data_IF_050150297552
#
_entry.id   IF_050150297552
#
_cell.length_a   1.000
_cell.length_b   1.000
_cell.length_c   1.000
_cell.angle_alpha   90.00
_cell.angle_beta   90.00
_cell.angle_gamma   90.00
#
_symmetry.space_group_name_H-M   'P 1'
#
loop_
_entity.id
_entity.type
_entity.pdbx_description
1 polymer ?
#
# COMPACT_ATOMS: atom_id res chain seq x y z
N UNK A 1 -4.94 -8.00 20.36
CA UNK A 1 -5.05 -6.95 20.97
C UNK A 1 -6.64 -6.69 21.22
N UNK A 2 -7.65 -6.12 22.08
CA UNK A 2 -9.19 -6.07 21.97
C UNK A 2 -9.74 -5.49 20.80
N UNK A 3 -8.59 -4.73 20.30
CA UNK A 3 -8.66 -3.69 18.73
C UNK A 3 -8.67 -4.61 17.34
N UNK A 4 -7.45 -6.50 17.51
CA UNK A 4 -7.73 -7.07 16.42
C UNK A 4 -8.84 -7.76 16.38
N UNK A 5 -9.18 -8.58 17.44
CA UNK A 5 -10.65 -8.45 17.79
C UNK A 5 -11.68 -8.22 16.86
N UNK A 6 -12.21 -6.77 17.19
CA UNK A 6 -12.62 -5.93 16.78
C UNK A 6 -12.59 -5.84 14.88
N UNK A 7 -11.36 -5.66 14.91
CA UNK A 7 -11.11 -6.40 12.72
C UNK A 7 -11.98 -7.26 12.13
N UNK A 8 -11.45 -8.45 13.00
CA UNK A 8 -11.92 -9.61 12.70
C UNK A 8 -13.16 -9.66 12.51
N UNK A 9 -14.17 -9.07 13.25
CA UNK A 9 -15.96 -9.25 13.10
C UNK A 9 -16.30 -8.28 12.61
N UNK A 10 -15.24 -7.25 11.77
CA UNK A 10 -15.78 -6.81 10.70
C UNK A 10 -16.20 -5.18 11.47
N UNK A 11 -16.05 -5.00 12.98
CA UNK A 11 -16.79 -4.17 13.68
C UNK A 11 -15.80 -2.72 13.83
N UNK A 12 -15.50 -1.82 12.77
CA UNK A 12 -14.43 -1.29 12.36
C UNK A 12 -14.56 0.28 13.14
N UNK A 13 -15.96 0.57 13.50
CA UNK A 13 -15.82 1.32 14.73
C UNK A 13 -15.34 1.26 16.10
N UNK A 14 -16.00 0.00 16.56
CA UNK A 14 -15.44 -0.07 17.96
C UNK A 14 -14.12 -0.56 17.90
N UNK A 15 -13.42 -1.12 16.59
CA UNK A 15 -11.90 -0.83 16.17
C UNK A 15 -10.88 -0.42 16.61
N UNK A 16 -11.48 0.99 15.59
CA UNK A 16 -10.98 2.66 15.50
C UNK A 16 -10.94 2.78 17.58
N UNK A 17 -12.02 2.67 18.43
CA UNK A 17 -11.92 3.26 19.55
C UNK A 17 -11.55 2.51 20.24
N UNK A 18 -10.81 0.96 20.17
CA UNK A 18 -10.01 0.03 20.51
C UNK A 18 -8.98 0.60 20.32
N UNK A 19 -8.39 1.16 19.24
CA UNK A 19 -6.68 1.42 18.76
C UNK A 19 -6.72 2.82 19.09
N UNK A 20 -7.74 3.80 18.99
CA UNK A 20 -7.18 4.88 19.73
C UNK A 20 -7.03 4.68 21.04
N UNK A 21 -7.22 4.22 22.21
CA UNK A 21 -7.56 3.89 23.39
C UNK A 21 -5.93 3.19 23.87
N UNK A 22 -6.11 2.34 22.40
CA UNK A 22 -4.73 1.93 23.13
C UNK A 22 -3.36 2.17 22.83
N UNK A 23 -3.31 3.62 21.59
CA UNK A 23 -2.22 4.68 21.53
C UNK A 23 -2.19 5.83 22.76
N UNK A 24 -3.21 6.44 23.26
CA UNK A 24 -3.59 7.06 24.61
C UNK A 24 -2.50 6.74 25.79
N UNK A 25 -3.01 4.72 25.70
CA UNK A 25 -2.55 4.33 26.94
C UNK A 25 -0.61 4.35 26.53
N UNK A 26 0.06 3.78 25.39
CA UNK A 26 0.67 3.57 24.86
C UNK A 26 1.08 4.00 23.65
N UNK A 27 1.60 5.40 23.35
CA UNK A 27 1.92 5.92 21.77
C UNK A 27 3.10 4.92 21.11
N UNK A 28 3.82 4.31 21.52
CA UNK A 28 5.10 3.95 21.09
C UNK A 28 4.82 2.77 20.41
N UNK A 29 3.63 2.45 20.15
CA UNK A 29 3.34 0.70 19.82
C UNK A 29 3.10 1.52 18.12
N UNK A 30 3.87 -0.03 17.44
CA UNK A 30 3.45 0.57 16.00
C UNK A 30 2.51 0.01 15.35
N UNK A 31 1.74 -1.15 16.32
CA UNK A 31 0.94 -1.84 15.71
C UNK A 31 -0.86 -1.20 16.20
N UNK A 32 -0.65 -0.71 17.33
CA UNK A 32 -1.66 0.26 17.72
C UNK A 32 -2.22 1.23 16.74
N UNK A 33 -0.91 2.07 16.14
CA UNK A 33 -1.56 3.02 15.13
C UNK A 33 -1.73 2.65 13.57
N UNK A 34 -1.09 1.24 13.20
CA UNK A 34 -1.15 0.42 12.15
C UNK A 34 -2.82 0.05 11.97
N UNK A 35 -3.31 -0.33 13.21
CA UNK A 35 -4.64 -1.22 13.79
C UNK A 35 -5.47 0.37 13.37
N UNK A 36 -5.03 1.14 13.90
CA UNK A 36 -5.85 2.08 13.70
C UNK A 36 -6.42 2.46 12.70
N UNK A 37 -5.18 2.70 11.26
CA UNK A 37 -5.36 2.85 10.86
C UNK A 37 -6.24 2.02 9.48
N UNK A 38 -5.52 0.52 9.51
CA UNK A 38 -6.72 -0.14 9.02
C UNK A 38 -8.12 -0.62 9.80
N UNK A 39 -8.69 0.18 10.90
CA UNK A 39 -9.86 0.32 11.23
C UNK A 39 -10.86 1.28 10.91
N UNK A 40 -9.74 2.19 10.27
CA UNK A 40 -10.30 3.52 9.71
C UNK A 40 -11.14 3.31 8.09
N UNK A 41 -10.44 2.63 7.28
CA UNK A 41 -10.32 1.91 6.20
C UNK A 41 -11.97 1.76 5.97
N UNK A 42 -12.66 1.02 7.28
CA UNK A 42 -13.82 0.68 7.00
C UNK A 42 -15.25 1.72 8.18
N UNK A 43 -14.34 3.16 8.32
CA UNK A 43 -15.36 4.21 9.39
C UNK A 43 -15.54 5.27 7.72
N UNK A 44 -16.80 5.57 7.96
CA UNK A 44 -17.21 6.66 6.62
C UNK A 44 -16.50 7.95 7.52
N UNK A 45 -16.25 8.81 6.29
CA UNK A 45 -15.72 10.48 6.37
C UNK A 45 -14.31 10.44 7.25
N UNK A 46 -13.61 9.33 7.22
CA UNK A 46 -12.59 9.25 7.70
C UNK A 46 -11.43 9.64 6.12
N UNK A 47 -10.63 10.96 6.41
CA UNK A 47 -9.69 11.12 5.02
C UNK A 47 -8.65 10.65 5.09
N UNK A 48 -8.35 10.31 3.44
CA UNK A 48 -7.17 9.53 3.25
C UNK A 48 -5.61 10.45 3.83
N UNK A 49 -5.40 11.41 4.42
CA UNK A 49 -4.42 11.84 4.89
C UNK A 49 -4.38 11.40 6.44
N UNK A 50 -5.82 11.17 7.02
CA UNK A 50 -5.49 10.86 8.44
C UNK A 50 -5.13 9.34 8.44
N UNK A 51 -5.43 8.44 7.67
CA UNK A 51 -5.16 7.47 7.34
C UNK A 51 -3.77 7.21 7.28
N UNK A 52 -3.03 7.66 6.03
CA UNK A 52 -2.00 7.60 5.84
C UNK A 52 -1.35 8.30 7.06
N UNK A 53 -1.42 9.36 7.79
CA UNK A 53 -0.51 9.50 9.57
C UNK A 53 -0.89 8.54 9.91
N UNK A 54 -1.71 7.73 10.22
CA UNK A 54 -1.63 6.24 11.20
C UNK A 54 -0.71 5.65 10.81
N UNK A 55 -0.68 5.18 9.04
CA UNK A 55 0.32 4.84 8.73
C UNK A 55 1.71 4.64 9.43
N UNK A 56 1.87 5.99 8.31
CA UNK A 56 3.57 6.57 8.65
C UNK A 56 3.84 6.81 10.29
N UNK A 57 2.82 6.90 11.37
CA UNK A 57 3.06 7.03 12.54
C UNK A 57 3.52 5.46 13.13
N UNK A 58 3.17 4.22 12.50
CA UNK A 58 3.47 2.89 12.01
C UNK A 58 5.40 2.70 12.16
N UNK A 59 5.17 3.43 10.67
CA UNK A 59 6.54 2.95 10.08
C UNK A 59 7.72 3.79 10.77
N UNK A 60 7.34 5.00 11.17
CA UNK A 60 7.95 6.08 11.76
C UNK A 60 8.81 5.10 13.58
N UNK A 61 7.41 4.49 13.94
CA UNK A 61 7.75 3.38 15.00
C UNK A 61 8.62 2.45 15.03
N UNK A 62 8.35 1.67 13.56
CA UNK A 62 9.35 0.23 12.83
C UNK A 62 9.57 0.48 11.64
N UNK A 63 9.99 1.18 11.04
CA UNK A 63 10.65 1.41 9.69
C UNK A 63 11.03 0.82 8.96
N UNK A 64 11.49 -0.94 9.45
CA UNK A 64 12.20 -1.69 8.83
C UNK A 64 10.92 -2.74 8.52
N UNK A 65 9.84 -2.46 8.49
CA UNK A 65 8.57 -3.56 8.88
C UNK A 65 7.93 -3.22 7.61
N UNK A 66 8.10 -3.85 6.22
CA UNK A 66 8.16 -4.54 4.98
C UNK A 66 6.33 -4.48 4.50
N UNK A 67 6.03 -5.20 5.75
CA UNK A 67 4.51 -5.36 5.52
C UNK A 67 3.59 -3.50 5.91
N UNK A 68 4.03 -2.83 7.13
CA UNK A 68 3.79 -1.45 6.91
C UNK A 68 3.35 -0.62 6.18
N UNK A 69 4.54 -0.79 5.08
CA UNK A 69 5.26 -0.15 4.12
C UNK A 69 4.56 -0.74 3.04
N UNK A 70 4.13 -1.66 3.07
CA UNK A 70 3.03 -2.19 2.05
C UNK A 70 1.87 -1.93 1.64
N UNK A 71 1.60 -1.65 3.18
CA UNK A 71 0.23 -1.57 3.18
C UNK A 71 -0.30 0.22 3.25
N UNK A 72 0.42 0.78 3.78
CA UNK A 72 0.42 2.50 3.12
C UNK A 72 0.52 2.37 1.26
N UNK A 73 1.83 1.57 0.78
CA UNK A 73 1.29 2.14 -0.72
C UNK A 73 0.17 0.91 -1.04
N UNK A 74 -0.06 0.44 -0.67
CA UNK A 74 -1.53 -0.33 -1.19
C UNK A 74 -2.86 0.61 -1.42
N UNK A 75 -3.19 1.42 0.15
CA UNK A 75 -4.07 2.03 0.53
C UNK A 75 -3.84 3.46 -0.53
N UNK A 76 -2.43 4.14 -0.84
CA UNK A 76 -2.09 5.17 -1.20
C UNK A 76 -2.72 5.39 -2.87
N UNK A 77 -2.17 3.94 -3.88
CA UNK A 77 -2.82 3.31 -4.31
C UNK A 77 -4.33 3.77 -4.64
N UNK A 78 -5.18 3.01 -3.90
CA UNK A 78 -6.51 3.36 -3.64
C UNK A 78 -6.80 4.74 -3.94
N UNK A 79 -6.44 5.31 -3.03
CA UNK A 79 -6.75 7.30 -2.78
C UNK A 79 -5.96 7.91 -3.26
N UNK A 80 -5.63 7.32 -4.63
CA UNK A 80 -4.75 8.29 -5.86
C UNK A 80 -3.47 9.32 -5.33
N UNK A 81 -2.68 8.45 -4.50
CA UNK A 81 -1.17 9.00 -3.92
C UNK A 81 -0.42 8.36 -4.72
N UNK A 82 -0.37 8.10 -5.87
CA UNK A 82 0.70 7.26 -6.98
C UNK A 82 2.54 7.32 -6.36
N UNK A 83 2.79 8.56 -6.46
CA UNK A 83 4.11 8.49 -5.72
C UNK A 83 4.66 7.90 -4.60
N UNK A 84 3.69 8.25 -3.28
CA UNK A 84 3.54 7.59 -2.09
C UNK A 84 3.47 6.17 -2.36
N UNK A 85 2.90 5.62 -3.30
CA UNK A 85 2.68 4.33 -3.21
C UNK A 85 4.12 3.40 -4.03
N UNK A 86 4.42 4.33 -5.15
CA UNK A 86 5.82 3.31 -5.22
C UNK A 86 6.70 3.85 -4.99
N UNK A 87 7.09 4.84 -3.75
CA UNK A 87 7.58 5.09 -2.62
C UNK A 87 7.90 4.07 -2.10
N UNK A 88 6.65 3.71 -0.98
CA UNK A 88 6.32 2.91 -0.11
C UNK A 88 6.64 1.30 -0.47
N UNK A 89 6.36 1.15 -1.76
CA UNK A 89 6.73 -0.19 -1.86
C UNK A 89 7.96 -0.50 -2.48
N UNK A 90 8.55 0.45 -3.44
CA UNK A 90 9.85 0.20 -3.27
C UNK A 90 10.68 0.25 -1.77
N UNK A 91 10.60 0.75 -1.12
CA UNK A 91 11.32 0.75 0.51
C UNK A 91 11.02 -0.54 1.24
N UNK A 92 9.44 -1.16 0.99
CA UNK A 92 9.33 -2.34 1.24
C UNK A 92 10.41 -3.47 0.73
N UNK A 93 10.49 -3.58 -0.61
CA UNK A 93 11.46 -3.88 -1.26
C UNK A 93 12.80 -4.46 -0.98
N UNK A 94 13.35 -2.45 -0.63
CA UNK A 94 14.57 -2.67 -0.37
C UNK A 94 14.82 -3.22 1.90
N UNK A 95 14.17 -3.52 2.27
CA UNK A 95 14.08 -3.58 3.43
C UNK A 95 13.66 -5.32 3.50
N UNK A 96 12.96 -5.83 2.81
CA UNK A 96 12.71 -7.21 2.43
C UNK A 96 13.20 -7.44 0.94
N UNK A 97 14.65 -7.38 0.87
CA UNK A 97 14.98 -8.21 -0.64
C UNK A 97 14.54 -9.88 -0.76
N UNK A 98 14.42 -10.07 0.48
CA UNK A 98 13.74 -12.00 -0.27
C UNK A 98 12.34 -11.60 -0.68
N UNK A 99 11.82 -11.00 -0.56
CA UNK A 99 9.99 -10.74 -0.68
C UNK A 99 10.17 -10.10 -1.79
N UNK A 100 11.32 -9.18 -2.16
CA UNK A 100 11.07 -7.91 -3.18
C UNK A 100 10.04 -7.98 -4.39
N UNK A 101 10.49 -9.31 -5.41
CA UNK A 101 9.32 -9.48 -6.26
C UNK A 101 7.85 -9.39 -5.70
N UNK A 102 7.41 -9.72 -4.53
CA UNK A 102 6.23 -9.64 -4.27
C UNK A 102 5.86 -7.96 -4.64
N UNK A 103 6.47 -7.31 -3.20
CA UNK A 103 6.47 -6.02 -3.56
C UNK A 103 6.46 -5.22 -5.14
N UNK A 104 7.35 -5.70 -6.01
CA UNK A 104 7.18 -5.67 -7.28
C UNK A 104 5.82 -5.59 -7.88
N UNK A 105 5.50 -7.07 -7.78
CA UNK A 105 4.30 -7.48 -8.56
C UNK A 105 2.99 -6.48 -8.13
N UNK A 106 3.01 -6.71 -6.70
CA UNK A 106 1.81 -6.41 -6.07
C UNK A 106 1.50 -4.63 -6.78
N UNK A 107 2.64 -3.63 -6.61
CA UNK A 107 2.38 -2.51 -7.16
C UNK A 107 2.35 -2.60 -8.81
N UNK A 108 3.29 -3.10 -9.40
CA UNK A 108 2.64 -3.56 -10.78
C UNK A 108 1.11 -3.84 -11.59
N UNK A 109 0.94 -4.69 -10.85
CA UNK A 109 -0.39 -5.05 -10.99
C UNK A 109 -1.43 -4.12 -10.54
N UNK A 110 -1.65 -3.50 -9.29
CA UNK A 110 -2.57 -2.77 -8.28
C UNK A 110 -2.13 -1.30 -9.31
N UNK A 111 -0.93 -0.49 -9.44
CA UNK A 111 -1.35 0.30 -10.47
C UNK A 111 -1.64 0.74 -11.60
N UNK A 112 -1.67 -0.45 -12.51
CA UNK A 112 -2.65 -0.10 -13.76
C UNK A 112 -4.00 -0.40 -13.09
N UNK A 113 -4.58 -1.16 -12.56
CA UNK A 113 -6.47 -1.28 -11.58
C UNK A 113 -6.60 -0.32 -11.14
N UNK A 114 -5.90 0.48 -10.46
CA UNK A 114 -6.44 1.85 -9.69
C UNK A 114 -6.52 2.67 -10.84
N UNK A 115 -5.31 2.61 -11.57
CA UNK A 115 -5.22 3.87 -12.66
C UNK A 115 -6.50 3.52 -13.33
N UNK A 116 -7.33 2.07 -13.69
CA UNK A 116 -8.03 2.05 -14.83
C UNK A 116 -9.56 2.26 -14.15
N UNK A 117 -9.58 2.13 -12.76
CA UNK A 117 -10.50 2.04 -11.71
C UNK A 117 -10.87 3.41 -12.03
N UNK A 118 -9.80 4.71 -11.71
CA UNK A 118 -9.89 5.70 -11.90
C UNK A 118 -10.99 6.62 -13.09
N UNK A 119 -9.88 6.00 -14.05
CA UNK A 119 -9.89 6.75 -15.16
C UNK A 119 -11.19 5.88 -16.23
N UNK A 120 -11.98 5.18 -15.98
CA UNK A 120 -13.00 4.29 -16.18
C UNK A 120 -12.46 3.76 -17.98
N UNK A 121 -13.71 3.79 -18.38
CA UNK A 121 -14.12 2.75 -19.98
C UNK A 121 -13.49 4.17 -20.81
N UNK A 122 -13.66 5.26 -20.71
CA UNK A 122 -13.61 6.22 -21.22
C UNK A 122 -11.49 6.84 -21.56
N UNK A 123 -10.90 6.37 -21.12
CA UNK A 123 -9.49 6.62 -21.47
C UNK A 123 -9.15 5.70 -22.23
N UNK A 124 -7.97 6.77 -22.89
CA UNK A 124 -7.78 7.28 -24.20
C UNK A 124 -6.77 6.17 -23.97
N UNK A 125 -6.28 5.52 -25.77
CA UNK A 125 -5.10 4.83 -26.00
C UNK A 125 -3.65 5.61 -25.21
N UNK A 126 -3.62 6.60 -25.80
CA UNK A 126 -2.22 7.63 -25.56
C UNK A 126 -2.44 7.56 -23.59
N UNK A 127 -3.09 7.82 -22.78
CA UNK A 127 -3.36 8.02 -21.76
C UNK A 127 -2.36 6.72 -20.83
N UNK A 128 -3.10 5.78 -21.93
CA UNK A 128 -2.59 4.26 -21.16
C UNK A 128 -1.58 3.98 -20.95
N UNK A 129 -0.44 4.62 -22.08
CA UNK A 129 0.81 3.98 -22.44
C UNK A 129 1.89 4.05 -21.28
N UNK A 130 1.79 5.30 -20.58
CA UNK A 130 3.13 5.78 -19.79
C UNK A 130 2.60 4.71 -18.19
N UNK A 131 1.27 4.67 -17.89
CA UNK A 131 0.96 3.56 -16.76
C UNK A 131 1.23 1.99 -17.29
N UNK A 132 0.68 1.09 -18.50
CA UNK A 132 0.94 -0.35 -19.11
C UNK A 132 2.73 -0.09 -18.61
N UNK A 133 3.50 0.73 -19.31
CA UNK A 133 4.95 1.06 -19.39
C UNK A 133 5.17 0.82 -17.84
N UNK A 134 5.16 1.78 -17.07
CA UNK A 134 5.28 1.41 -15.80
C UNK A 134 5.28 -0.12 -14.69
N UNK A 135 3.44 0.25 -14.97
CA UNK A 135 3.38 -1.50 -14.41
C UNK A 135 3.92 -2.59 -14.73
N UNK A 136 4.55 -2.61 -16.23
CA UNK A 136 5.22 -3.75 -16.90
C UNK A 136 6.52 -3.84 -15.92
N UNK A 137 7.55 -2.62 -15.91
CA UNK A 137 8.72 -1.91 -15.42
C UNK A 137 8.54 -2.85 -14.13
N UNK A 138 7.55 -2.96 -13.12
CA UNK A 138 7.40 -3.84 -12.14
C UNK A 138 7.54 -5.03 -12.18
N UNK A 139 6.56 -4.84 -13.22
CA UNK A 139 6.46 -7.05 -13.54
C UNK A 139 7.94 -7.47 -14.31
N UNK A 140 8.71 -6.99 -14.49
CA UNK A 140 9.44 -7.34 -15.02
C UNK A 140 10.72 -7.11 -13.72
N UNK A 141 10.97 -5.89 -12.59
CA UNK A 141 11.98 -6.24 -11.69
C UNK A 141 11.13 -7.47 -10.95
N UNK A 142 10.50 -7.91 -10.72
CA UNK A 142 9.89 -8.77 -9.78
C UNK A 142 10.38 -10.00 -10.70
N UNK A 143 10.49 -10.12 -12.03
CA UNK A 143 11.36 -11.23 -12.18
C UNK A 143 12.78 -11.03 -12.56
N UNK A 144 13.83 -9.87 -11.73
CA UNK A 144 14.90 -9.91 -11.74
C UNK A 144 15.25 -9.90 -13.75
N UNK A 145 14.23 -8.62 -14.24
CA UNK A 145 14.90 -8.67 -15.69
C UNK A 145 14.54 -7.07 -15.77
N UNK A 146 15.50 -6.86 -16.70
CA UNK A 146 15.38 -5.53 -17.19
C UNK A 146 14.45 -5.39 -18.36
N UNK A 147 14.21 -4.20 -19.25
CA UNK A 147 13.66 -4.12 -20.53
C UNK A 147 14.37 -5.11 -21.49
N UNK A 148 15.78 -4.97 -21.79
CA UNK A 148 16.59 -5.47 -22.60
C UNK A 148 16.87 -7.18 -23.01
N UNK A 149 16.77 -7.95 -21.43
CA UNK A 149 16.72 -8.73 -21.14
C UNK A 149 14.89 -9.74 -21.40
N UNK A 150 14.02 -8.75 -20.97
CA UNK A 150 12.88 -9.11 -21.48
C UNK A 150 12.08 -9.23 -22.63
N UNK A 151 12.89 -8.14 -23.47
CA UNK A 151 12.84 -8.05 -24.94
C UNK A 151 13.14 -9.18 -26.07
N UNK A 152 14.70 -9.62 -25.38
CA UNK A 152 15.45 -11.05 -26.13
C UNK A 152 14.54 -12.58 -25.65
N UNK A 153 13.88 -12.51 -24.57
CA UNK A 153 12.97 -13.66 -24.28
C UNK A 153 11.72 -14.06 -25.27
N UNK A 154 11.46 -12.57 -25.11
CA UNK A 154 9.96 -12.68 -26.20
C UNK A 154 10.13 -12.27 -27.73
N UNK A 155 10.97 -12.86 -28.36
CA UNK A 155 11.39 -12.75 -29.43
C UNK A 155 11.10 -13.29 -30.41
#
# INVERSE_FOLDING_TARGET
MAGERKLAEMDFQAALSKFKRAIKLDPKKPEAHFGKAEAALGVPKISADEIISDYQAAIDLEPDNAFYLARLGSFSLESGQWELAEESYNRAAEVDPENSYLYFSEFGLEYYHAWMAMMGEEAKSDDMEPVVRKSLLYLLKSLDLDEASAKRLLG
#
